data_IF_893846000527
#
_entry.id   IF_893846000527
#
_cell.length_a   1.000
_cell.length_b   1.000
_cell.length_c   1.000
_cell.angle_alpha   90.00
_cell.angle_beta   90.00
_cell.angle_gamma   90.00
#
_symmetry.space_group_name_H-M   'P 1'
#
loop_
_entity.id
_entity.type
_entity.pdbx_description
1 polymer ?
#
# COMPACT_ATOMS: atom_id res chain seq x y z
N UNK A 1 -2.05 -4.28 7.16
CA UNK A 1 -2.51 -5.64 6.65
C UNK A 1 -1.23 -5.85 5.46
N UNK A 2 -0.65 -7.14 5.02
CA UNK A 2 -0.16 -7.82 3.99
C UNK A 2 -0.90 -6.99 2.43
N UNK A 3 -0.40 -6.95 1.62
CA UNK A 3 -0.52 -7.13 0.21
C UNK A 3 -1.17 -8.30 -0.34
N UNK A 4 -1.70 -8.93 -0.92
CA UNK A 4 -2.09 -10.20 -2.09
C UNK A 4 -0.56 -10.34 -2.79
N UNK A 5 -0.24 -9.51 -3.65
CA UNK A 5 0.34 -9.69 -4.46
C UNK A 5 2.21 -9.49 -3.83
N UNK A 6 3.14 -9.94 -4.28
CA UNK A 6 4.36 -10.16 -4.13
C UNK A 6 5.18 -9.17 -5.08
N UNK A 7 5.38 -7.78 -4.78
CA UNK A 7 6.08 -6.46 -5.82
C UNK A 7 7.79 -6.32 -4.76
N UNK A 8 8.48 -6.47 -6.32
CA UNK A 8 9.30 -6.00 -5.94
C UNK A 8 10.36 -5.58 -7.28
N UNK A 9 11.46 -5.20 -7.22
CA UNK A 9 12.63 -4.94 -8.48
C UNK A 9 13.98 -5.27 -7.72
N UNK A 10 14.72 -5.64 -9.01
CA UNK A 10 16.19 -6.05 -8.82
C UNK A 10 16.99 -4.62 -8.95
N UNK A 11 16.42 -3.51 -10.01
CA UNK A 11 17.71 -2.52 -10.34
C UNK A 11 16.96 -1.51 -10.31
N UNK A 12 15.21 -0.84 -9.70
CA UNK A 12 14.42 0.24 -9.52
C UNK A 12 14.57 -0.33 -7.43
N UNK A 13 14.05 1.16 -7.39
CA UNK A 13 12.90 1.24 -6.33
C UNK A 13 11.95 1.03 -6.92
N UNK A 14 11.05 1.07 -6.00
CA UNK A 14 9.43 0.95 -5.62
C UNK A 14 8.87 1.95 -4.97
N UNK A 15 7.75 2.85 -6.00
CA UNK A 15 7.02 3.36 -4.87
C UNK A 15 5.26 2.86 -4.77
N UNK A 16 4.86 2.87 -3.69
CA UNK A 16 3.54 2.53 -3.51
C UNK A 16 2.82 3.33 -3.41
N UNK A 17 1.08 3.61 -3.84
CA UNK A 17 0.38 4.86 -3.42
C UNK A 17 -1.07 4.19 -3.42
N UNK A 18 -1.71 5.06 -2.39
CA UNK A 18 -3.10 5.17 -2.36
C UNK A 18 -3.74 5.57 -3.50
N UNK A 19 -4.77 4.77 -4.25
CA UNK A 19 -6.16 5.10 -5.19
C UNK A 19 -6.36 6.68 -4.82
N UNK A 20 -6.47 7.32 -5.83
CA UNK A 20 -7.67 8.19 -5.86
C UNK A 20 -8.60 8.55 -5.66
N UNK A 21 -9.41 7.56 -5.40
CA UNK A 21 -10.48 7.04 -5.30
C UNK A 21 -10.84 6.73 -3.68
N UNK A 22 -9.80 6.02 -3.57
CA UNK A 22 -9.78 5.72 -1.80
C UNK A 22 -9.37 6.57 -0.99
N UNK A 23 -8.24 7.59 -1.54
CA UNK A 23 -7.78 8.63 -1.18
C UNK A 23 -9.13 9.86 -0.77
N UNK A 24 -10.21 9.81 -1.41
CA UNK A 24 -11.07 10.85 -1.77
C UNK A 24 -12.33 10.37 -0.82
N UNK A 25 -12.59 9.02 -0.32
CA UNK A 25 -13.10 8.51 0.94
C UNK A 25 -12.75 8.72 2.23
N UNK A 26 -11.12 9.09 2.35
CA UNK A 26 -10.77 9.69 3.50
C UNK A 26 -10.21 7.99 3.58
N UNK A 27 -9.53 7.02 2.38
CA UNK A 27 -8.70 5.69 3.45
C UNK A 27 -7.58 5.83 2.31
N UNK A 28 -6.35 5.88 3.10
CA UNK A 28 -4.94 6.06 2.69
C UNK A 28 -4.28 5.03 3.21
N UNK A 29 -3.26 4.48 2.23
CA UNK A 29 -2.84 3.09 2.36
C UNK A 29 -1.59 3.25 2.89
N UNK A 30 -0.26 4.64 2.71
CA UNK A 30 0.80 4.38 3.53
C UNK A 30 0.36 5.82 4.36
N UNK A 31 1.83 6.01 5.66
CA UNK A 31 1.48 7.16 6.22
C UNK A 31 2.86 7.63 5.76
N UNK A 32 4.29 6.51 6.00
CA UNK A 32 5.76 6.48 6.47
C UNK A 32 6.41 6.46 5.55
N UNK A 33 6.38 4.92 4.76
CA UNK A 33 7.23 3.88 4.47
C UNK A 33 6.40 3.39 2.86
N UNK A 34 6.16 4.51 2.00
CA UNK A 34 5.56 4.05 0.60
C UNK A 34 6.91 3.22 -0.54
N UNK A 35 8.18 4.17 0.19
CA UNK A 35 9.58 3.08 -0.38
C UNK A 35 9.97 2.57 -0.49
N UNK A 36 10.02 1.35 -1.53
CA UNK A 36 10.77 -0.04 -1.32
C UNK A 36 12.43 0.17 -2.10
N UNK A 37 13.12 -0.71 -0.88
CA UNK A 37 14.69 -0.75 -1.56
C UNK A 37 14.97 -1.71 -2.80
N UNK A 38 15.59 -1.34 -3.30
CA UNK A 38 16.14 -2.13 -4.38
C UNK A 38 16.58 -3.87 -4.11
N UNK A 39 15.85 -4.48 -4.91
CA UNK A 39 16.19 -5.83 -4.56
C UNK A 39 15.32 -6.47 -3.68
N UNK A 40 13.94 -5.78 -2.63
CA UNK A 40 13.38 -6.06 -1.92
C UNK A 40 12.22 -6.74 -3.44
N UNK A 41 11.54 -8.21 -2.94
CA UNK A 41 10.44 -8.63 -3.26
C UNK A 41 9.71 -9.13 -2.01
N UNK A 42 8.50 -8.88 -1.77
CA UNK A 42 7.85 -9.23 -0.80
C UNK A 42 6.59 -8.86 -1.00
N UNK A 43 5.48 -8.90 -0.19
CA UNK A 43 4.46 -8.86 0.14
C UNK A 43 4.75 -7.32 1.04
N UNK A 44 4.11 -5.86 0.37
CA UNK A 44 4.35 -4.78 1.25
C UNK A 44 3.04 -5.28 2.36
N UNK A 45 3.64 -4.72 3.34
CA UNK A 45 2.87 -3.87 4.85
C UNK A 45 2.10 -2.98 4.38
N UNK A 46 0.70 -3.13 4.32
CA UNK A 46 -0.46 -1.33 4.03
C UNK A 46 -0.43 -1.34 5.74
N UNK A 47 -0.07 0.22 5.21
CA UNK A 47 -0.72 0.99 6.78
C UNK A 47 -2.20 1.82 6.52
N UNK A 48 -2.90 1.00 6.78
CA UNK A 48 -4.02 1.22 6.48
C UNK A 48 -4.33 2.58 7.31
N UNK A 49 -5.08 3.61 7.36
CA UNK A 49 -5.69 4.79 8.07
C UNK A 49 -6.80 5.30 7.06
N UNK A 50 -7.68 5.43 8.22
CA UNK A 50 -9.48 5.75 7.52
C UNK A 50 -10.09 7.09 8.65
N UNK A 51 -10.65 8.09 7.86
CA UNK A 51 -11.13 8.75 8.40
C UNK A 51 -12.27 9.10 8.98
N UNK A 52 -12.80 8.06 8.34
CA UNK A 52 -14.69 7.40 9.61
C UNK A 52 -14.20 5.97 9.32
N UNK A 53 -15.16 5.03 10.25
CA UNK A 53 -15.26 4.05 9.96
C UNK A 53 -15.54 3.39 8.60
N UNK A 54 -14.67 2.50 8.23
CA UNK A 54 -15.32 1.62 6.92
C UNK A 54 -15.00 0.34 7.08
N UNK A 55 -15.73 -0.63 6.19
CA UNK A 55 -15.24 -1.89 6.40
C UNK A 55 -14.31 -2.18 4.78
N UNK A 56 -12.99 -2.66 4.90
CA UNK A 56 -12.46 -3.21 4.24
C UNK A 56 -12.34 -4.94 3.50
N UNK A 57 -12.87 -5.19 2.27
CA UNK A 57 -13.12 -6.40 1.97
C UNK A 57 -11.26 -7.10 1.41
N UNK A 58 -10.93 -8.05 1.79
CA UNK A 58 -9.84 -8.75 1.65
C UNK A 58 -9.29 -8.80 0.25
N UNK A 59 -8.69 -8.62 -0.74
CA UNK A 59 -8.56 -9.36 -2.27
C UNK A 59 -9.49 -7.97 -3.08
N UNK A 60 -10.06 -7.27 -2.83
CA UNK A 60 -10.88 -5.92 -3.68
C UNK A 60 -9.51 -5.06 -4.57
#
# INVERSE_FOLDING_TARGET
MPSTEKLGATHFAQMIFGLKQTAALGIYLDISANLGHVGAVTHWTLEITVVQPVIIYPRL
#
